data_IF_269709239193
#
_entry.id   IF_269709239193
#
_cell.length_a   1.000
_cell.length_b   1.000
_cell.length_c   1.000
_cell.angle_alpha   90.00
_cell.angle_beta   90.00
_cell.angle_gamma   90.00
#
_symmetry.space_group_name_H-M   'P 1'
#
loop_
_entity.id
_entity.type
_entity.pdbx_description
1 polymer ?
#
# COMPACT_ATOMS: atom_id res chain seq x y z
N UNK A 1 6.87 10.32 16.57
CA UNK A 1 7.27 8.51 16.74
C UNK A 1 6.45 8.15 15.38
N UNK A 2 7.19 7.82 14.21
CA UNK A 2 6.37 7.13 12.98
C UNK A 2 6.15 5.79 13.26
N UNK A 3 5.77 4.92 12.23
CA UNK A 3 5.05 3.77 12.39
C UNK A 3 5.20 3.25 11.13
N UNK A 4 6.56 2.10 10.96
CA UNK A 4 6.49 1.85 9.85
C UNK A 4 5.50 0.83 8.91
N UNK A 5 4.90 0.50 9.40
CA UNK A 5 3.48 -0.35 8.82
C UNK A 5 3.06 1.09 7.89
N UNK A 6 2.62 2.18 8.93
CA UNK A 6 1.66 3.17 7.83
C UNK A 6 2.56 3.79 6.64
N UNK A 7 4.10 3.78 6.93
CA UNK A 7 4.92 4.82 5.91
C UNK A 7 4.94 3.56 5.20
N UNK A 8 5.33 1.95 4.97
CA UNK A 8 5.31 1.17 3.94
C UNK A 8 3.87 1.09 3.14
N UNK A 9 2.85 1.43 3.69
CA UNK A 9 1.65 1.32 3.00
C UNK A 9 1.34 2.54 2.17
N UNK A 10 2.30 3.73 2.52
CA UNK A 10 1.77 5.28 2.07
C UNK A 10 3.16 5.02 1.08
N UNK A 11 4.04 4.47 0.77
CA UNK A 11 5.07 4.20 -0.02
C UNK A 11 4.25 2.96 -1.09
N UNK A 12 4.06 2.26 -0.81
CA UNK A 12 3.46 0.97 -1.73
C UNK A 12 2.28 1.80 -2.65
N UNK A 13 1.41 2.24 -1.68
CA UNK A 13 0.01 3.02 -2.59
C UNK A 13 0.19 4.13 -3.36
N UNK A 14 1.17 4.63 -2.87
CA UNK A 14 1.82 5.98 -3.86
C UNK A 14 2.52 5.53 -5.15
N UNK A 15 3.66 4.97 -4.47
CA UNK A 15 4.78 4.53 -5.61
C UNK A 15 4.77 3.83 -6.94
N UNK A 16 3.88 2.45 -6.30
CA UNK A 16 3.77 1.17 -7.11
C UNK A 16 2.78 1.27 -8.23
N UNK A 17 2.45 0.06 -9.06
CA UNK A 17 1.26 -0.19 -9.68
C UNK A 17 0.24 -0.83 -8.58
N UNK A 18 -0.83 -0.77 -9.26
CA UNK A 18 -2.10 -1.27 -8.26
C UNK A 18 -1.54 -3.37 -8.38
N UNK A 19 -1.26 -3.38 -9.14
CA UNK A 19 -0.92 -5.12 -9.83
C UNK A 19 0.43 -6.02 -8.87
N UNK A 20 1.72 -4.72 -9.04
CA UNK A 20 2.79 -4.89 -8.75
C UNK A 20 2.99 -5.34 -7.79
N UNK A 21 1.92 -4.06 -6.69
CA UNK A 21 2.10 -4.00 -5.00
C UNK A 21 1.16 -5.69 -4.11
N UNK A 22 0.08 -5.54 -4.85
CA UNK A 22 -1.01 -6.55 -5.08
C UNK A 22 -0.09 -7.55 -4.90
N UNK A 23 0.91 -8.47 -5.64
CA UNK A 23 1.54 -9.48 -6.19
C UNK A 23 2.87 -9.61 -5.08
N UNK A 24 3.24 -8.72 -5.07
CA UNK A 24 4.57 -8.93 -4.13
C UNK A 24 4.83 -7.90 -2.90
N UNK A 25 3.57 -7.54 -2.08
CA UNK A 25 4.10 -7.16 -0.52
C UNK A 25 4.33 -7.31 0.41
N UNK A 26 4.30 -8.60 0.15
CA UNK A 26 5.13 -9.78 0.95
C UNK A 26 6.65 -9.54 0.98
N UNK A 27 6.92 -9.91 -0.13
CA UNK A 27 8.21 -9.85 -0.45
C UNK A 27 9.06 -8.51 -0.50
N UNK A 28 8.60 -7.38 -0.63
CA UNK A 28 9.06 -6.20 -0.30
C UNK A 28 9.01 -5.51 1.22
N UNK A 29 8.27 -6.47 2.04
CA UNK A 29 8.19 -6.06 3.51
C UNK A 29 9.46 -6.31 3.85
N UNK A 30 9.67 -7.71 3.51
CA UNK A 30 10.69 -8.68 3.73
C UNK A 30 11.94 -8.06 3.58
N UNK A 31 12.06 -7.80 2.67
CA UNK A 31 13.55 -7.06 1.94
C UNK A 31 13.27 -5.66 2.83
N UNK A 32 12.38 -4.63 2.63
CA UNK A 32 12.83 -3.37 3.66
C UNK A 32 12.76 -3.85 5.04
N UNK A 33 12.39 -4.84 5.78
CA UNK A 33 12.95 -5.41 7.19
C UNK A 33 13.88 -5.57 7.15
N UNK A 34 14.64 -6.76 6.13
CA UNK A 34 15.81 -7.01 6.32
C UNK A 34 16.57 -5.86 6.42
N UNK A 35 16.84 -5.39 5.46
CA UNK A 35 17.40 -3.83 5.46
C UNK A 35 17.67 -2.63 6.67
N UNK A 36 16.58 -2.77 7.22
CA UNK A 36 16.16 -2.42 8.40
C UNK A 36 16.90 -2.83 9.38
N UNK A 37 16.84 -4.03 9.14
CA UNK A 37 17.70 -5.35 10.36
C UNK A 37 19.25 -4.73 9.85
N UNK A 38 19.65 -4.74 8.93
CA UNK A 38 21.08 -4.51 8.63
C UNK A 38 21.49 -3.10 9.29
N UNK A 39 21.08 -2.14 8.75
CA UNK A 39 21.08 -0.84 9.32
C UNK A 39 21.30 -0.81 10.62
N UNK A 40 20.72 -1.22 11.41
CA UNK A 40 19.71 -1.16 12.81
C UNK A 40 21.09 -1.61 13.50
N UNK A 41 21.99 -2.25 13.06
CA UNK A 41 23.29 -2.64 13.33
C UNK A 41 22.96 -3.57 15.07
N UNK A 42 23.26 -2.72 16.14
CA UNK A 42 23.11 -3.55 17.75
C UNK A 42 21.76 -3.07 17.78
N UNK A 43 21.16 -2.25 17.25
CA UNK A 43 19.54 -1.79 17.87
C UNK A 43 18.68 -2.93 17.69
N UNK A 44 18.01 -3.88 18.53
CA UNK A 44 16.81 -4.55 18.41
C UNK A 44 15.69 -4.31 17.47
N UNK A 45 15.64 -4.36 16.59
CA UNK A 45 14.06 -4.00 16.01
C UNK A 45 13.35 -4.49 17.14
N UNK A 46 12.11 -3.50 17.08
CA UNK A 46 11.45 -3.63 18.40
C UNK A 46 9.56 -4.17 17.67
N UNK A 47 9.85 -5.28 16.64
CA UNK A 47 8.79 -5.50 16.10
C UNK A 47 10.01 -7.36 15.19
N UNK A 48 8.74 -8.08 15.26
CA UNK A 48 9.13 -8.80 13.93
C UNK A 48 8.56 -8.58 12.48
N UNK A 49 8.87 -9.66 11.57
CA UNK A 49 8.53 -9.63 10.06
C UNK A 49 7.07 -9.70 10.09
N UNK A 50 6.27 -11.18 10.96
CA UNK A 50 4.76 -11.18 11.08
C UNK A 50 4.06 -9.78 11.78
N UNK A 51 4.51 -9.09 13.07
CA UNK A 51 4.01 -8.00 13.55
C UNK A 51 3.95 -6.70 12.12
N UNK A 52 5.14 -6.44 11.37
CA UNK A 52 5.03 -5.69 10.23
C UNK A 52 4.21 -6.27 9.08
N UNK A 53 4.16 -7.47 8.72
CA UNK A 53 3.33 -7.67 7.98
C UNK A 53 1.70 -7.49 8.09
N UNK A 54 1.38 -8.07 9.72
CA UNK A 54 -0.16 -7.78 10.22
C UNK A 54 -0.45 -6.52 10.31
N UNK A 55 0.70 -5.48 11.02
CA UNK A 55 0.07 -4.18 11.36
C UNK A 55 -0.23 -3.24 9.25
N UNK A 56 0.72 -4.20 8.51
CA UNK A 56 0.65 -3.61 7.11
C UNK A 56 -0.61 -3.96 6.85
N UNK A 57 -1.66 -4.92 6.76
CA UNK A 57 -2.45 -5.35 6.37
C UNK A 57 -3.63 -4.47 6.83
N UNK A 58 -3.56 -4.86 8.52
CA UNK A 58 -4.79 -3.67 9.23
C UNK A 58 -4.66 -2.53 8.88
N UNK A 59 -3.59 -1.60 8.98
CA UNK A 59 -3.46 -0.36 8.20
C UNK A 59 -4.23 0.05 6.42
N UNK A 60 -4.29 -1.32 5.82
CA UNK A 60 -3.98 -0.82 4.42
C UNK A 60 -5.61 -0.26 3.66
N UNK A 61 -6.30 -0.84 4.35
CA UNK A 61 -7.72 0.38 3.79
C UNK A 61 -7.81 1.53 3.73
N UNK A 62 -7.07 1.72 5.42
CA UNK A 62 -7.37 3.10 5.31
C UNK A 62 -6.11 4.38 4.86
N UNK A 63 -4.76 3.94 4.55
CA UNK A 63 -3.80 4.10 3.56
C UNK A 63 -3.98 4.28 2.25
N UNK A 64 -4.92 3.04 1.76
CA UNK A 64 -5.51 2.76 0.62
C UNK A 64 -6.66 3.97 0.18
N UNK A 65 -7.40 4.17 1.58
CA UNK A 65 -8.29 5.35 1.43
C UNK A 65 -8.11 6.83 0.76
N UNK A 66 -6.72 6.89 1.77
CA UNK A 66 -5.97 8.45 2.24
C UNK A 66 -5.55 8.36 0.64
N UNK A 67 -4.65 7.36 -0.12
CA UNK A 67 -4.58 7.76 -1.93
C UNK A 67 -5.42 8.11 -2.62
N UNK A 68 -6.27 7.04 -2.83
CA UNK A 68 -7.60 6.99 -3.34
C UNK A 68 -8.30 8.82 -3.25
N UNK A 69 -8.18 9.25 -2.20
CA UNK A 69 -8.60 10.92 -1.93
C UNK A 69 -7.76 12.14 -2.64
N UNK A 70 -6.16 11.04 -3.25
CA UNK A 70 -5.35 12.16 -4.32
C UNK A 70 -5.13 11.87 -5.60
N UNK A 71 -6.46 10.67 -6.00
CA UNK A 71 -6.18 10.52 -7.60
C UNK A 71 -6.86 11.54 -8.24
N UNK A 72 -8.08 12.83 -7.78
CA UNK A 72 -8.16 13.41 -8.27
C UNK A 72 -7.55 14.51 -8.79
N UNK A 73 -6.11 14.64 -8.17
CA UNK A 73 -5.42 15.60 -8.57
C UNK A 73 -4.03 14.81 -9.27
N UNK A 74 -4.36 14.11 -9.23
CA UNK A 74 -3.26 13.20 -10.25
C UNK A 74 -3.82 13.11 -11.57
N UNK A 75 -5.16 12.78 -11.54
CA UNK A 75 -6.59 12.66 -12.59
C UNK A 75 -6.05 14.58 -13.22
N UNK A 76 -6.22 15.09 -12.97
CA UNK A 76 -6.00 17.05 -13.56
C UNK A 76 -4.65 17.19 -14.15
N UNK A 77 -3.18 16.58 -13.34
CA UNK A 77 -2.22 16.56 -13.60
C UNK A 77 -2.13 15.81 -14.80
N UNK A 78 -2.40 14.82 -15.09
CA UNK A 78 -2.36 14.34 -16.26
C UNK A 78 -3.28 14.93 -17.63
N UNK A 79 -4.14 15.67 -17.19
CA UNK A 79 -4.93 15.99 -18.31
C UNK A 79 -4.03 17.37 -18.80
N UNK A 80 -3.10 17.73 -17.96
CA UNK A 80 -2.21 18.79 -18.63
C UNK A 80 -1.03 18.31 -19.60
N UNK A 81 -0.72 17.64 -19.46
CA UNK A 81 0.10 16.69 -20.77
C UNK A 81 -0.23 17.23 -22.02
N UNK A 82 0.48 17.32 -22.77
CA UNK A 82 0.53 17.74 -24.16
C UNK A 82 0.14 16.03 -24.95
N UNK A 83 1.33 15.57 -24.91
CA UNK A 83 1.45 14.57 -25.66
C UNK A 83 0.43 13.06 -25.29
N UNK A 84 -0.78 13.39 -26.62
CA UNK A 84 -1.77 12.21 -25.92
C UNK A 84 -1.46 10.95 -25.95
N UNK A 85 -0.39 10.34 -26.22
CA UNK A 85 -0.37 9.10 -26.13
C UNK A 85 0.41 8.72 -24.67
N UNK A 86 1.09 9.72 -24.17
CA UNK A 86 1.49 9.78 -22.76
C UNK A 86 0.56 9.65 -21.42
N UNK A 87 -0.16 11.30 -22.40
CA UNK A 87 -1.55 11.29 -21.47
C UNK A 87 -2.53 9.84 -21.28
N UNK A 88 -2.61 9.47 -22.37
CA UNK A 88 -3.72 8.50 -22.22
C UNK A 88 -2.71 6.89 -21.33
N UNK A 89 -1.46 6.51 -21.43
CA UNK A 89 -0.75 5.87 -21.23
C UNK A 89 -0.91 6.12 -19.07
N UNK A 90 -1.18 7.36 -19.09
CA UNK A 90 -0.75 7.89 -17.46
C UNK A 90 -2.42 7.97 -17.36
N UNK A 91 -3.42 7.91 -17.59
CA UNK A 91 -4.32 7.95 -17.61
C UNK A 91 -4.82 5.99 -17.00
N UNK A 92 -4.19 5.27 -18.14
CA UNK A 92 -4.75 4.18 -18.12
C UNK A 92 -3.75 3.91 -16.96
N UNK A 93 -2.95 4.32 -16.37
CA UNK A 93 -1.99 3.52 -14.76
C UNK A 93 -3.11 4.56 -13.49
N UNK A 94 -3.31 5.25 -13.86
CA UNK A 94 -4.40 6.27 -12.97
C UNK A 94 -5.25 5.24 -12.45
N UNK A 95 -6.12 4.63 -12.96
CA UNK A 95 -7.41 3.81 -13.01
C UNK A 95 -7.30 2.49 -13.06
N UNK A 96 -5.83 2.00 -13.38
CA UNK A 96 -5.45 0.62 -12.66
C UNK A 96 -5.12 0.60 -11.16
N UNK A 97 -4.83 1.97 -10.74
CA UNK A 97 -4.19 1.92 -9.72
C UNK A 97 -5.72 2.48 -8.51
N UNK A 98 -6.71 2.87 -9.31
CA UNK A 98 -8.27 3.31 -8.61
C UNK A 98 -8.89 2.01 -8.21
N UNK A 99 -8.99 0.98 -9.08
CA UNK A 99 -9.39 0.23 -9.18
C UNK A 99 -8.79 -0.78 -8.45
N UNK A 100 -7.32 -1.32 -8.16
CA UNK A 100 -6.80 -1.90 -6.83
C UNK A 100 -6.84 -1.65 -6.07
N UNK A 101 -7.20 0.03 -5.96
CA UNK A 101 -6.87 0.40 -4.77
C UNK A 101 -8.39 0.33 -3.42
N UNK A 102 -9.04 -0.02 -4.23
CA UNK A 102 -10.86 -0.04 -4.20
C UNK A 102 -10.33 -1.62 -3.60
N UNK A 103 -10.15 -2.82 -4.51
CA UNK A 103 -10.13 -3.98 -4.58
C UNK A 103 -9.68 -4.29 -2.98
N UNK A 104 -8.33 -3.61 -2.92
CA UNK A 104 -7.55 -3.78 -1.58
C UNK A 104 -8.58 -2.85 -0.62
N UNK A 105 -9.10 -1.83 -0.19
CA UNK A 105 -10.00 -1.42 0.62
C UNK A 105 -11.05 -2.05 1.25
N UNK A 106 -11.80 -2.83 0.19
CA UNK A 106 -13.05 -3.95 0.29
C UNK A 106 -12.25 -5.21 0.90
N UNK A 107 -11.28 -5.74 0.33
CA UNK A 107 -11.07 -7.61 0.86
C UNK A 107 -10.01 -7.36 2.26
N UNK A 108 -9.54 -5.90 2.80
CA UNK A 108 -8.72 -5.78 3.94
C UNK A 108 -9.71 -5.22 5.16
N UNK A 109 -10.81 -4.15 4.57
CA UNK A 109 -11.50 -4.27 5.82
C UNK A 109 -12.59 -5.07 5.99
N UNK A 110 -12.84 -6.20 5.22
CA UNK A 110 -13.81 -7.24 5.43
C UNK A 110 -13.27 -7.97 6.23
N UNK A 111 -11.52 -8.59 6.13
CA UNK A 111 -10.86 -9.20 6.74
C UNK A 111 -10.46 -8.95 8.31
N UNK A 112 -10.00 -7.53 8.30
CA UNK A 112 -10.24 -6.84 9.38
C UNK A 112 -11.67 -6.89 10.33
N UNK A 113 -12.66 -6.85 9.81
CA UNK A 113 -13.75 -6.90 10.64
C UNK A 113 -13.94 -8.27 10.25
N UNK A 114 -14.01 -8.99 10.20
CA UNK A 114 -14.21 -10.45 10.48
C UNK A 114 -13.02 -11.07 12.16
N UNK A 115 -11.69 -10.54 11.44
CA UNK A 115 -10.97 -10.74 12.95
C UNK A 115 -11.42 -9.63 14.22
N UNK A 116 -12.22 -9.02 14.17
CA UNK A 116 -12.12 -8.03 15.23
C UNK A 116 -13.80 -8.23 15.87
N UNK A 117 -14.55 -9.67 14.74
CA UNK A 117 -15.75 -10.04 15.63
C UNK A 117 -14.95 -11.68 16.48
N UNK A 118 -13.72 -11.61 15.76
CA UNK A 118 -13.63 -13.24 16.70
C UNK A 118 -13.76 -14.39 15.25
N UNK A 119 -14.24 -14.24 14.44
CA UNK A 119 -14.09 -15.07 13.19
C UNK A 119 -13.09 -15.97 13.02
N UNK A 120 -12.68 -17.17 13.19
CA UNK A 120 -11.57 -17.64 12.92
C UNK A 120 -10.72 -18.47 11.47
N UNK A 121 -11.91 -18.15 10.55
CA UNK A 121 -11.33 -18.55 9.38
C UNK A 121 -11.31 -17.40 8.45
N UNK A 122 -10.25 -17.06 8.79
CA UNK A 122 -10.11 -15.39 8.24
C UNK A 122 -7.91 -15.55 8.09
#
# INVERSE_FOLDING_TARGET
>A
MGCSAIDLVRLFCSCLSGKDRQEHWEQLLEEIYNYLREEAGDIEIPYTLDQLKESYRRFLPLGAFIVLTMIPLLIESVNKISDEEEKRKNMDAAMEKTECLLDDILHYHERNMKLRKGDQDV
#
